data_IF_108626031892
#
_entry.id   IF_108626031892
#
_cell.length_a   1.000
_cell.length_b   1.000
_cell.length_c   1.000
_cell.angle_alpha   90.00
_cell.angle_beta   90.00
_cell.angle_gamma   90.00
#
_symmetry.space_group_name_H-M   'P 1'
#
loop_
_entity.id
_entity.type
_entity.pdbx_description
1 polymer ?
#
# COMPACT_ATOMS: atom_id res chain seq x y z
N UNK A 1 -31.87 -18.60 39.85
CA UNK A 1 -32.19 -17.59 40.14
C UNK A 1 -30.78 -16.75 39.60
N UNK A 2 -29.18 -17.45 39.73
CA UNK A 2 -28.12 -17.13 39.63
C UNK A 2 -27.08 -17.27 38.19
N UNK A 3 -27.61 -18.38 37.86
CA UNK A 3 -27.23 -18.42 36.32
C UNK A 3 -27.32 -17.90 35.41
N UNK A 4 -28.79 -17.29 35.47
CA UNK A 4 -28.74 -16.37 33.53
C UNK A 4 -28.34 -15.04 33.57
N UNK A 5 -27.41 -14.54 34.68
CA UNK A 5 -27.09 -13.37 34.55
C UNK A 5 -25.49 -13.54 34.45
N UNK A 6 -24.99 -14.46 33.82
CA UNK A 6 -23.62 -14.50 33.53
C UNK A 6 -23.48 -14.61 31.95
N UNK A 7 -24.30 -15.55 31.56
CA UNK A 7 -24.61 -15.21 30.19
C UNK A 7 -24.99 -14.16 29.70
N UNK A 8 -25.30 -12.86 30.36
CA UNK A 8 -25.66 -11.53 29.58
C UNK A 8 -24.33 -10.69 29.05
N UNK A 9 -23.51 -11.15 30.20
CA UNK A 9 -22.13 -10.59 30.47
C UNK A 9 -20.85 -11.01 29.37
N UNK A 10 -21.05 -11.76 28.67
CA UNK A 10 -20.14 -12.47 27.87
C UNK A 10 -20.45 -11.53 26.72
N UNK A 11 -21.73 -11.61 25.94
CA UNK A 11 -22.11 -11.59 24.95
C UNK A 11 -21.91 -9.42 25.03
N UNK A 12 -22.18 -8.76 25.34
CA UNK A 12 -21.48 -7.44 25.87
C UNK A 12 -20.08 -7.36 24.88
N UNK A 13 -19.69 -8.17 25.97
CA UNK A 13 -18.56 -7.95 25.32
C UNK A 13 -17.94 -8.07 24.18
N UNK A 14 -18.31 -8.96 22.99
CA UNK A 14 -18.10 -9.17 21.91
C UNK A 14 -18.30 -7.77 21.09
N UNK A 15 -19.74 -7.32 21.42
CA UNK A 15 -20.38 -5.97 20.88
C UNK A 15 -19.49 -4.79 20.84
N UNK A 16 -18.94 -4.92 21.75
CA UNK A 16 -18.22 -3.26 22.31
C UNK A 16 -16.71 -3.11 22.04
N UNK A 17 -16.10 -4.72 21.56
CA UNK A 17 -15.02 -4.83 21.01
C UNK A 17 -15.22 -4.04 19.66
N UNK A 18 -16.19 -5.34 18.84
CA UNK A 18 -16.12 -4.62 17.13
C UNK A 18 -16.57 -3.47 16.95
N UNK A 19 -17.45 -2.35 17.89
CA UNK A 19 -17.52 -1.38 17.69
C UNK A 19 -16.01 -0.17 17.67
N UNK A 20 -15.17 -0.72 18.52
CA UNK A 20 -13.78 -0.16 18.54
C UNK A 20 -12.69 -0.52 17.44
N UNK A 21 -12.60 -1.86 17.24
CA UNK A 21 -12.14 -2.16 15.90
C UNK A 21 -12.64 -1.67 15.08
N UNK A 22 -14.06 -1.82 14.89
CA UNK A 22 -14.52 -1.18 12.83
C UNK A 22 -14.12 0.29 13.28
N UNK A 23 -14.02 1.15 14.65
CA UNK A 23 -13.67 2.50 14.92
C UNK A 23 -12.37 3.05 14.64
N UNK A 24 -11.29 2.25 14.76
CA UNK A 24 -10.10 2.43 14.76
C UNK A 24 -9.51 1.56 13.32
N UNK A 25 -9.98 0.66 12.46
CA UNK A 25 -10.27 0.51 11.12
C UNK A 25 -10.96 1.61 10.07
N UNK A 26 -11.77 2.27 10.40
CA UNK A 26 -12.31 3.45 9.90
C UNK A 26 -11.00 4.37 9.50
N UNK A 27 -10.59 4.77 10.75
CA UNK A 27 -9.06 5.55 10.77
C UNK A 27 -7.90 5.09 9.83
N UNK A 28 -8.07 3.67 9.25
CA UNK A 28 -7.07 3.64 8.55
C UNK A 28 -7.61 3.14 7.03
N UNK A 29 -8.38 3.80 6.69
CA UNK A 29 -9.47 3.32 5.50
C UNK A 29 -7.94 3.49 4.53
N UNK A 30 -7.71 2.50 3.32
CA UNK A 30 -6.33 2.57 2.48
C UNK A 30 -7.24 3.64 1.61
N UNK A 31 -6.32 4.71 1.10
CA UNK A 31 -6.34 5.76 0.08
C UNK A 31 -6.75 4.85 -0.95
N UNK A 32 -7.68 5.72 -1.63
CA UNK A 32 -7.91 5.44 -3.00
C UNK A 32 -6.92 5.58 -4.44
N UNK A 33 -6.44 4.94 -5.08
CA UNK A 33 -5.42 5.33 -5.81
C UNK A 33 -5.89 6.75 -6.49
N UNK A 34 -7.09 7.16 -6.89
CA UNK A 34 -7.91 8.70 -7.24
C UNK A 34 -7.18 9.79 -6.82
N UNK A 35 -7.47 9.42 -5.12
CA UNK A 35 -6.98 10.19 -4.12
C UNK A 35 -5.32 10.62 -4.11
N UNK A 36 -4.85 9.41 -4.61
CA UNK A 36 -3.14 9.31 -4.19
C UNK A 36 -2.61 10.07 -5.50
N UNK A 37 -3.72 9.75 -6.82
CA UNK A 37 -2.99 10.86 -8.00
C UNK A 37 -3.89 12.73 -8.05
N UNK A 38 -4.45 12.28 -7.29
CA UNK A 38 -5.00 14.03 -7.05
C UNK A 38 -3.94 14.84 -5.64
N UNK A 39 -3.69 13.93 -4.69
CA UNK A 39 -2.42 14.27 -3.70
C UNK A 39 -1.15 14.53 -4.46
N UNK A 40 -0.67 13.67 -5.63
CA UNK A 40 0.53 13.86 -6.07
C UNK A 40 0.46 15.69 -7.07
N UNK A 41 -0.78 15.97 -7.69
CA UNK A 41 -1.00 16.32 -8.49
C UNK A 41 -0.75 17.98 -7.67
N UNK A 42 -1.32 17.93 -6.51
CA UNK A 42 -1.26 19.15 -5.32
C UNK A 42 -0.04 19.42 -5.28
N UNK A 43 0.78 18.45 -4.29
CA UNK A 43 1.89 18.38 -3.92
C UNK A 43 2.80 19.06 -4.48
N UNK A 44 3.17 18.74 -6.38
CA UNK A 44 3.60 19.57 -7.06
C UNK A 44 3.25 20.58 -7.32
N UNK A 45 1.73 21.31 -7.53
CA UNK A 45 1.39 22.30 -7.64
C UNK A 45 1.20 23.40 -6.57
N UNK A 46 1.86 22.84 -5.69
CA UNK A 46 2.40 23.74 -3.96
C UNK A 46 4.03 24.35 -4.45
N UNK A 47 4.91 23.64 -5.13
CA UNK A 47 6.19 23.58 -5.40
C UNK A 47 6.30 24.74 -6.99
N UNK A 48 6.23 26.06 -6.74
CA UNK A 48 6.33 26.98 -7.80
C UNK A 48 8.26 27.22 -8.50
N UNK A 49 8.82 26.67 -7.35
CA UNK A 49 9.98 26.49 -7.50
C UNK A 49 10.73 25.50 -8.75
N UNK A 50 9.69 24.54 -9.02
CA UNK A 50 10.07 23.47 -10.03
C UNK A 50 9.31 24.01 -11.37
N UNK A 51 10.00 23.90 -12.65
CA UNK A 51 9.50 24.69 -14.12
C UNK A 51 8.21 23.85 -14.12
N UNK A 52 7.59 23.98 -15.13
CA UNK A 52 6.28 22.87 -15.54
C UNK A 52 7.20 21.77 -16.05
N UNK A 53 8.04 22.03 -16.71
CA UNK A 53 8.56 21.14 -17.74
C UNK A 53 8.80 19.95 -16.62
N UNK A 54 9.33 20.59 -15.32
CA UNK A 54 9.85 19.45 -14.73
C UNK A 54 9.11 19.32 -13.24
N UNK A 55 8.24 19.59 -12.82
CA UNK A 55 6.76 19.00 -12.52
C UNK A 55 6.10 17.35 -13.46
N UNK A 56 5.83 18.31 -14.69
CA UNK A 56 5.47 17.05 -15.48
C UNK A 56 6.21 16.32 -15.18
N UNK A 57 7.51 15.79 -15.82
CA UNK A 57 8.59 14.72 -15.33
C UNK A 57 8.16 14.10 -13.94
N UNK A 58 8.44 15.07 -13.09
CA UNK A 58 8.18 14.37 -11.67
C UNK A 58 6.53 13.66 -11.58
N UNK A 59 6.16 14.51 -11.88
CA UNK A 59 4.63 13.32 -11.60
C UNK A 59 4.24 12.13 -12.70
N UNK A 60 4.80 12.37 -13.79
CA UNK A 60 4.96 11.15 -14.56
C UNK A 60 5.71 10.13 -13.76
N UNK A 61 6.92 10.12 -12.87
CA UNK A 61 7.61 9.03 -12.54
C UNK A 61 6.42 9.08 -11.37
N UNK A 62 6.29 9.75 -10.61
CA UNK A 62 5.10 9.03 -9.55
C UNK A 62 3.79 8.50 -9.91
N UNK A 63 3.33 8.89 -10.79
CA UNK A 63 2.16 8.32 -11.44
C UNK A 63 2.70 6.79 -11.96
N UNK A 64 3.74 6.53 -12.63
CA UNK A 64 3.86 5.84 -12.78
C UNK A 64 4.41 4.27 -11.62
N UNK A 65 5.04 4.65 -11.05
CA UNK A 65 5.14 3.96 -9.81
C UNK A 65 4.13 3.85 -8.99
N UNK A 66 2.93 4.56 -9.18
CA UNK A 66 2.01 4.27 -8.13
C UNK A 66 1.37 3.11 -9.28
N UNK A 67 1.13 3.52 -10.63
CA UNK A 67 0.25 2.19 -11.16
C UNK A 67 1.01 1.21 -11.24
N UNK A 68 2.30 0.99 -11.12
CA UNK A 68 3.38 -0.11 -10.85
C UNK A 68 2.81 -0.69 -9.60
N UNK A 69 2.78 -0.51 -8.28
CA UNK A 69 2.40 -0.81 -6.92
C UNK A 69 1.11 -1.30 -7.19
N UNK A 70 0.18 -0.96 -7.81
CA UNK A 70 -0.97 -1.17 -7.82
C UNK A 70 -1.52 -2.30 -8.27
N UNK A 71 -0.85 -2.43 -9.69
CA UNK A 71 -0.23 -3.91 -10.68
C UNK A 71 -0.33 -4.94 -9.84
N UNK A 72 1.08 -4.41 -8.82
CA UNK A 72 2.27 -5.65 -8.17
C UNK A 72 1.00 -5.87 -7.12
N UNK A 73 0.04 -5.10 -6.54
CA UNK A 73 -0.50 -5.38 -4.91
C UNK A 73 -1.95 -6.59 -6.02
N UNK A 74 -2.07 -6.34 -6.63
CA UNK A 74 -3.21 -7.30 -7.95
C UNK A 74 -2.64 -8.96 -7.80
N UNK A 75 -1.40 -8.32 -8.09
CA UNK A 75 -0.71 -9.87 -8.38
C UNK A 75 -0.67 -10.66 -7.12
N UNK A 76 -0.10 -9.70 -6.31
CA UNK A 76 0.19 -10.38 -4.99
C UNK A 76 -1.22 -11.09 -4.02
N UNK A 77 -2.74 -10.21 -4.20
CA UNK A 77 -3.79 -10.68 -3.59
C UNK A 77 -4.29 -11.78 -4.21
N UNK A 78 -3.88 -12.09 -5.62
CA UNK A 78 -4.34 -12.92 -6.39
C UNK A 78 -3.39 -14.58 -6.17
N UNK A 79 -2.02 -14.39 -5.49
CA UNK A 79 -1.18 -14.94 -5.58
C UNK A 79 -1.78 -15.73 -3.74
N UNK A 80 -1.35 -14.85 -3.02
CA UNK A 80 -2.08 -15.19 -1.65
C UNK A 80 -3.67 -15.92 -1.59
N UNK A 81 -4.51 -15.78 -2.16
CA UNK A 81 -6.22 -16.13 -2.68
C UNK A 81 -5.57 -17.39 -2.95
N UNK A 82 -4.52 -18.09 -4.42
CA UNK A 82 -4.34 -19.33 -5.20
C UNK A 82 -3.45 -19.80 -3.72
N UNK A 83 -2.98 -19.53 -2.89
CA UNK A 83 -2.34 -20.27 -1.86
C UNK A 83 -3.01 -20.78 -1.20
N UNK A 84 -3.71 -19.93 -0.18
CA UNK A 84 -5.03 -20.17 0.39
C UNK A 84 -6.34 -21.59 0.16
N UNK A 85 -6.06 -21.02 -1.37
CA UNK A 85 -7.38 -22.28 -2.00
C UNK A 85 -6.45 -23.33 -2.22
N UNK A 86 -5.14 -23.93 -2.43
CA UNK A 86 -4.34 -24.77 -2.68
C UNK A 86 -4.11 -25.53 -1.45
N UNK A 87 -4.23 -24.85 -0.10
CA UNK A 87 -3.65 -25.19 1.05
C UNK A 87 -4.97 -25.65 1.85
N UNK A 88 -6.58 -25.16 1.77
CA UNK A 88 -7.41 -25.01 2.61
C UNK A 88 -8.44 -25.94 1.82
N UNK A 89 -8.38 -25.72 0.70
CA UNK A 89 -9.99 -26.12 -0.45
C UNK A 89 -8.96 -27.73 -1.22
N UNK A 90 -8.35 -27.33 -1.92
CA UNK A 90 -7.51 -28.27 -2.73
C UNK A 90 -6.22 -29.52 -2.49
N UNK A 91 -6.18 -28.97 -1.46
CA UNK A 91 -4.90 -29.88 -0.73
C UNK A 91 -3.76 -30.07 -1.56
N UNK A 92 -3.39 -28.89 -2.00
CA UNK A 92 -2.58 -29.15 -3.65
C UNK A 92 -0.94 -29.56 -2.58
N UNK A 93 -0.48 -30.28 -4.01
CA UNK A 93 0.64 -30.58 -3.52
C UNK A 93 1.73 -30.06 -2.73
N UNK A 94 2.91 -29.88 -2.61
CA UNK A 94 3.92 -29.61 -1.85
C UNK A 94 4.52 -28.32 -2.77
N UNK A 95 5.40 -29.18 -4.27
CA UNK A 95 5.57 -28.70 -5.06
C UNK A 95 4.77 -27.54 -6.32
N UNK A 96 3.81 -27.69 -6.04
CA UNK A 96 2.47 -26.40 -6.59
C UNK A 96 2.57 -25.27 -5.83
N UNK A 97 2.93 -25.72 -4.08
CA UNK A 97 2.42 -24.61 -2.64
C UNK A 97 3.96 -23.79 -3.06
N UNK A 98 5.08 -24.54 -3.30
CA UNK A 98 6.55 -23.67 -3.55
C UNK A 98 6.77 -23.39 -4.60
N UNK A 99 5.73 -23.70 -5.90
CA UNK A 99 6.14 -22.76 -7.27
C UNK A 99 5.03 -21.68 -6.92
N UNK A 100 4.22 -21.72 -6.02
CA UNK A 100 3.58 -20.47 -6.15
C UNK A 100 4.26 -19.62 -4.66
N UNK A 101 4.85 -20.07 -3.67
CA UNK A 101 5.75 -19.37 -2.84
C UNK A 101 7.37 -18.79 -3.55
N UNK A 102 7.39 -19.05 -4.60
CA UNK A 102 8.50 -18.89 -5.28
C UNK A 102 7.89 -17.36 -6.62
N UNK A 103 6.56 -17.65 -7.02
CA UNK A 103 6.34 -16.21 -7.36
C UNK A 103 5.73 -15.11 -6.54
N UNK A 104 5.72 -15.41 -5.39
CA UNK A 104 5.12 -14.19 -4.40
C UNK A 104 6.51 -13.45 -4.05
N UNK A 105 7.64 -14.63 -3.57
CA UNK A 105 8.71 -14.01 -3.59
C UNK A 105 9.36 -12.73 -4.93
N UNK A 106 9.35 -13.03 -6.22
CA UNK A 106 9.41 -12.48 -7.03
C UNK A 106 8.44 -10.75 -7.16
N UNK A 107 7.51 -11.56 -6.79
CA UNK A 107 6.64 -10.05 -6.53
C UNK A 107 7.08 -9.03 -5.57
N UNK A 108 7.52 -9.55 -4.51
CA UNK A 108 8.09 -8.14 -3.49
C UNK A 108 9.70 -7.94 -3.95
N UNK A 109 10.54 -8.98 -4.61
CA UNK A 109 11.63 -8.21 -5.62
C UNK A 109 11.13 -7.11 -6.48
N UNK A 110 10.16 -7.45 -6.79
CA UNK A 110 9.54 -6.06 -7.54
C UNK A 110 9.16 -4.95 -7.63
N UNK A 111 8.21 -5.15 -6.11
CA UNK A 111 7.51 -4.11 -5.57
C UNK A 111 9.07 -3.30 -4.46
N UNK A 112 10.44 -4.26 -4.05
CA UNK A 112 11.50 -3.33 -4.04
C UNK A 112 11.90 -2.40 -5.02
N UNK A 113 12.44 -3.32 -6.37
CA UNK A 113 12.71 -2.73 -7.27
C UNK A 113 11.79 -1.36 -7.84
N UNK A 114 10.31 -1.40 -7.86
CA UNK A 114 9.71 -0.22 -8.24
C UNK A 114 9.56 1.10 -7.04
N UNK A 115 9.99 0.97 -6.03
CA UNK A 115 10.95 1.48 -5.07
C UNK A 115 11.85 2.49 -5.43
N UNK A 116 13.15 1.38 -5.67
CA UNK A 116 14.55 2.05 -5.75
C UNK A 116 15.08 2.44 -7.31
N UNK A 117 13.81 2.41 -8.18
CA UNK A 117 14.16 2.93 -9.86
C UNK A 117 13.75 3.99 -9.14
N UNK A 118 12.16 4.35 -8.93
CA UNK A 118 11.22 5.61 -8.84
C UNK A 118 12.46 6.63 -7.93
N UNK A 119 12.66 6.24 -6.28
CA UNK A 119 13.90 7.24 -5.93
C UNK A 119 14.86 7.64 -7.08
N UNK A 120 15.78 6.67 -7.28
CA UNK A 120 17.02 7.43 -8.14
C UNK A 120 16.34 8.49 -9.06
N UNK A 121 14.99 7.87 -9.90
CA UNK A 121 14.31 8.71 -10.73
C UNK A 121 14.20 10.18 -10.33
N UNK A 122 13.54 10.20 -8.79
CA UNK A 122 13.24 11.08 -8.33
C UNK A 122 14.83 12.36 -7.97
N UNK A 123 15.75 11.38 -7.15
CA UNK A 123 16.72 12.01 -6.80
C UNK A 123 17.23 12.84 -8.03
N UNK A 124 17.27 12.54 -9.80
CA UNK A 124 17.94 12.92 -10.56
C UNK A 124 17.07 14.34 -11.00
N UNK A 125 15.57 14.44 -10.65
CA UNK A 125 14.95 15.14 -11.07
C UNK A 125 14.45 16.33 -9.96
N UNK A 126 14.76 16.11 -9.08
CA UNK A 126 14.65 17.30 -7.87
C UNK A 126 16.14 17.20 -7.61
N UNK A 127 16.72 16.54 -7.38
CA UNK A 127 18.61 16.26 -6.84
C UNK A 127 18.20 16.38 -5.21
N UNK A 128 19.04 16.55 -4.62
CA UNK A 128 19.78 16.21 -3.27
C UNK A 128 20.32 17.74 -2.60
N UNK A 129 19.17 18.49 -1.98
CA UNK A 129 19.96 19.85 -1.37
C UNK A 129 18.44 20.17 -0.44
N UNK A 130 18.83 20.90 0.62
CA UNK A 130 17.90 21.08 1.98
C UNK A 130 16.69 22.24 1.64
N UNK A 131 17.13 22.70 0.10
CA UNK A 131 16.17 23.23 -0.23
C UNK A 131 14.96 22.17 -0.83
N UNK A 132 14.69 21.21 -0.61
CA UNK A 132 13.96 20.05 -1.39
C UNK A 132 13.74 19.21 -0.73
N UNK A 133 13.63 19.60 1.09
CA UNK A 133 13.20 18.56 1.71
C UNK A 133 12.11 18.49 1.95
N UNK A 134 11.58 19.47 1.90
CA UNK A 134 9.82 19.99 2.04
C UNK A 134 9.10 19.08 1.43
N UNK A 135 9.24 18.88 -0.27
CA UNK A 135 8.85 17.92 -1.05
C UNK A 135 8.97 16.97 -1.18
N UNK A 136 10.13 16.45 -0.76
CA UNK A 136 10.71 14.71 -0.44
C UNK A 136 9.55 14.37 0.67
N UNK A 137 9.71 14.79 1.83
CA UNK A 137 8.35 14.28 2.82
C UNK A 137 7.24 14.60 2.28
N UNK A 138 6.85 15.60 1.34
CA UNK A 138 5.22 15.32 0.87
C UNK A 138 5.03 14.51 -0.23
N UNK A 139 6.28 13.97 -0.82
CA UNK A 139 5.87 12.88 -1.88
C UNK A 139 6.04 11.95 -0.89
N UNK A 140 7.04 11.64 0.19
CA UNK A 140 7.09 10.64 1.18
C UNK A 140 5.89 10.20 2.07
N UNK A 141 5.19 10.78 2.30
CA UNK A 141 3.23 11.17 2.51
C UNK A 141 2.35 10.38 1.75
N UNK A 142 2.50 10.33 0.01
CA UNK A 142 1.53 10.05 -0.19
C UNK A 142 1.40 8.46 -0.79
N UNK A 143 2.08 7.45 0.49
CA UNK A 143 2.07 6.17 0.12
C UNK A 143 1.91 5.32 -0.86
N UNK A 144 2.82 5.88 -1.59
CA UNK A 144 3.28 5.32 -3.37
C UNK A 144 3.31 3.82 -3.61
N UNK A 145 3.41 3.36 -2.31
CA UNK A 145 4.22 1.86 -2.61
C UNK A 145 3.19 0.95 -1.05
N UNK A 146 2.77 0.22 -1.84
CA UNK A 146 1.94 -1.01 -0.66
C UNK A 146 2.92 -1.54 0.13
N UNK A 147 4.17 -1.16 1.04
CA UNK A 147 4.63 -1.82 2.05
C UNK A 147 4.20 -3.11 2.86
N UNK A 148 4.36 -4.10 2.77
CA UNK A 148 4.08 -4.95 4.27
C UNK A 148 3.91 -4.67 5.23
#
# INVERSE_FOLDING_TARGET
MKALLIGLFVLISCAQTEKAVVKQAKKLEPKTIAEKRVKIKTVLNNHPEFSKSQRDKIEKVLMSALDRSETLRAKESQLIQQILNKTIVDKGSYNELLALKSEINKVYEQKYSNVDKTVSELKELIGISPKNNAITEEIGGIDLFHRN
#
